data_IF_503855356561
#
_entry.id   IF_503855356561
#
_cell.length_a   1.000
_cell.length_b   1.000
_cell.length_c   1.000
_cell.angle_alpha   90.00
_cell.angle_beta   90.00
_cell.angle_gamma   90.00
#
_symmetry.space_group_name_H-M   'P 1'
#
loop_
_entity.id
_entity.type
_entity.pdbx_description
1 polymer ?
#
# COMPACT_ATOMS: atom_id res chain seq x y z
N UNK A 1 24.89 -25.67 -28.03
CA UNK A 1 23.39 -24.92 -28.51
C UNK A 1 23.51 -24.12 -27.17
N UNK A 2 23.04 -23.27 -27.08
CA UNK A 2 22.91 -21.88 -25.96
C UNK A 2 22.66 -21.86 -24.55
N UNK A 3 23.03 -21.26 -23.43
CA UNK A 3 22.34 -20.63 -22.68
C UNK A 3 23.29 -20.71 -21.01
N UNK A 4 23.06 -19.41 -20.67
CA UNK A 4 22.73 -18.03 -20.52
C UNK A 4 23.56 -17.21 -19.69
N UNK A 5 24.17 -16.27 -19.33
CA UNK A 5 25.01 -15.63 -18.52
C UNK A 5 24.77 -15.51 -17.03
N UNK A 6 25.67 -15.90 -16.20
CA UNK A 6 25.78 -15.55 -14.83
C UNK A 6 26.86 -14.08 -14.88
N UNK A 7 26.63 -13.36 -14.38
CA UNK A 7 27.72 -12.84 -13.79
C UNK A 7 27.10 -12.30 -12.04
N UNK A 8 28.64 -12.89 -11.33
CA UNK A 8 29.21 -12.28 -10.26
C UNK A 8 30.38 -12.21 -10.63
N UNK A 9 30.83 -11.77 -9.37
CA UNK A 9 32.12 -12.02 -8.35
C UNK A 9 32.87 -10.63 -8.18
N UNK A 10 32.38 -10.20 -7.07
CA UNK A 10 33.48 -9.10 -5.99
C UNK A 10 34.54 -10.20 -5.11
N UNK A 11 35.81 -10.00 -5.58
CA UNK A 11 36.78 -10.59 -5.00
C UNK A 11 38.22 -9.42 -5.06
N UNK A 12 38.24 -9.00 -3.89
CA UNK A 12 39.50 -8.03 -3.27
C UNK A 12 40.37 -8.96 -2.54
N UNK A 13 41.44 -8.74 -3.46
CA UNK A 13 42.71 -9.43 -2.55
C UNK A 13 43.83 -8.66 -2.75
N UNK A 14 44.80 -8.05 -2.13
CA UNK A 14 45.77 -6.78 -1.68
C UNK A 14 46.80 -7.82 -1.59
N UNK A 15 48.05 -7.80 -2.89
CA UNK A 15 49.29 -8.33 -2.81
C UNK A 15 50.27 -7.23 -2.82
N UNK A 16 51.49 -7.05 -2.37
CA UNK A 16 52.19 -5.78 -2.06
C UNK A 16 52.99 -5.91 -3.44
N UNK A 17 53.50 -4.35 -4.07
CA UNK A 17 54.01 -4.12 -4.94
C UNK A 17 55.41 -3.98 -4.73
N UNK A 18 56.32 -4.47 -5.60
CA UNK A 18 57.38 -4.42 -5.56
C UNK A 18 57.36 -3.70 -7.34
N UNK A 19 58.12 -2.36 -6.77
CA UNK A 19 58.83 -2.15 -8.61
C UNK A 19 58.52 -1.51 -9.62
N UNK A 20 58.27 -0.77 -10.71
CA UNK A 20 58.65 -0.14 -11.56
C UNK A 20 57.61 0.57 -13.18
N UNK A 21 57.61 1.75 -13.04
CA UNK A 21 57.33 2.45 -14.26
C UNK A 21 55.91 2.78 -14.38
N UNK A 22 54.96 4.22 -14.08
CA UNK A 22 54.55 4.86 -14.80
C UNK A 22 53.85 4.87 -15.65
N UNK A 23 52.39 4.83 -15.13
CA UNK A 23 51.64 5.51 -16.52
C UNK A 23 50.52 6.31 -15.12
N UNK A 24 49.95 7.22 -15.72
CA UNK A 24 48.99 8.02 -15.23
C UNK A 24 47.90 7.58 -14.99
N UNK A 25 46.99 7.17 -13.84
CA UNK A 25 45.65 7.15 -13.76
C UNK A 25 45.04 8.32 -13.05
N UNK A 26 44.07 9.16 -13.55
CA UNK A 26 43.56 9.78 -13.02
C UNK A 26 42.93 8.80 -12.34
N UNK A 27 42.56 9.70 -10.78
CA UNK A 27 41.59 8.99 -9.64
C UNK A 27 40.17 9.16 -10.14
N UNK A 28 39.75 8.59 -11.27
CA UNK A 28 37.94 8.52 -11.27
C UNK A 28 37.10 8.70 -10.25
N UNK A 29 37.72 9.04 -9.27
CA UNK A 29 36.96 8.83 -7.61
C UNK A 29 37.45 10.19 -6.67
N UNK A 30 38.43 10.87 -7.23
CA UNK A 30 38.79 11.90 -6.60
C UNK A 30 37.86 13.16 -7.06
N UNK A 31 36.77 13.56 -6.04
CA UNK A 31 35.91 14.65 -6.18
C UNK A 31 34.35 14.42 -6.01
N UNK A 32 34.26 13.15 -5.88
CA UNK A 32 32.90 12.35 -5.21
C UNK A 32 32.93 12.72 -3.71
N UNK A 33 32.42 13.96 -3.32
CA UNK A 33 31.87 14.07 -1.79
C UNK A 33 30.36 12.93 -1.77
N UNK A 34 30.88 12.03 -0.84
CA UNK A 34 29.89 10.68 -0.90
C UNK A 34 28.77 11.72 0.44
N UNK A 35 28.29 11.73 -1.17
CA UNK A 35 26.52 12.54 -0.22
C UNK A 35 25.77 11.57 0.21
N UNK A 36 25.52 11.32 2.36
CA UNK A 36 24.86 10.13 2.82
C UNK A 36 23.36 10.55 2.41
N UNK A 37 22.96 9.67 1.56
CA UNK A 37 21.82 9.38 1.51
C UNK A 37 20.74 9.29 2.30
N UNK A 38 20.07 10.81 2.75
CA UNK A 38 18.80 10.74 3.65
C UNK A 38 18.14 9.47 4.13
N UNK A 39 18.02 8.99 5.27
CA UNK A 39 17.27 8.16 5.37
C UNK A 39 15.64 7.68 4.27
N UNK A 40 15.27 9.13 3.98
CA UNK A 40 14.50 8.89 3.00
C UNK A 40 14.63 8.99 1.16
N UNK A 41 16.34 9.11 0.90
CA UNK A 41 16.69 9.00 -0.35
C UNK A 41 16.97 7.16 -0.14
N UNK A 42 17.80 6.42 1.04
CA UNK A 42 17.61 5.20 1.22
C UNK A 42 16.36 3.98 0.92
N UNK A 43 15.16 4.98 1.35
CA UNK A 43 13.83 4.23 0.98
C UNK A 43 13.35 3.92 -0.71
N UNK A 44 14.41 4.12 -1.59
CA UNK A 44 14.54 3.74 -2.87
C UNK A 44 14.65 1.94 -2.08
N UNK A 45 13.55 1.26 -2.64
CA UNK A 45 13.56 -0.24 -2.88
C UNK A 45 12.98 -1.17 -2.39
N UNK A 46 12.35 -0.37 -1.14
CA UNK A 46 11.35 -1.81 -0.53
C UNK A 46 10.19 -1.79 0.22
N UNK A 47 9.52 -0.53 -0.13
CA UNK A 47 7.85 -0.28 -0.34
C UNK A 47 6.88 -0.20 -1.01
N UNK A 48 5.77 -0.39 -0.66
CA UNK A 48 4.79 -0.12 -1.85
C UNK A 48 3.89 0.94 -1.68
N UNK A 49 2.82 1.08 -2.02
CA UNK A 49 1.99 2.03 -1.44
C UNK A 49 0.76 1.63 -0.61
N UNK A 50 -0.03 2.18 0.47
CA UNK A 50 -1.89 2.41 0.53
C UNK A 50 -2.31 3.64 0.04
N UNK A 51 -3.71 2.89 -0.47
CA UNK A 51 -4.69 3.21 -1.10
C UNK A 51 -5.78 3.08 -0.32
N UNK A 52 -7.25 3.95 -0.70
CA UNK A 52 -8.07 3.90 -0.50
C UNK A 52 -9.23 3.92 -2.02
N UNK A 53 -9.91 2.93 -2.54
CA UNK A 53 -10.49 3.05 -3.35
C UNK A 53 -11.93 3.20 -2.79
N UNK A 54 -12.40 3.97 -4.29
CA UNK A 54 -13.66 4.25 -4.38
C UNK A 54 -14.51 4.13 -5.43
N UNK A 55 -15.79 3.33 -5.26
CA UNK A 55 -16.86 2.96 -6.37
C UNK A 55 -17.85 3.66 -5.96
N UNK A 56 -18.23 4.31 -6.96
CA UNK A 56 -19.84 4.94 -6.84
C UNK A 56 -20.86 3.87 -6.74
N UNK A 57 -21.67 3.55 -6.06
CA UNK A 57 -22.84 2.39 -6.32
C UNK A 57 -23.68 3.20 -6.50
N UNK A 58 -24.67 4.42 -6.29
CA UNK A 58 -25.91 5.33 -6.40
C UNK A 58 -25.52 6.68 -5.63
N UNK A 59 -26.18 7.64 -6.14
CA UNK A 59 -26.07 9.02 -5.92
C UNK A 59 -25.59 9.20 -4.05
N UNK A 60 -24.71 9.66 -3.85
CA UNK A 60 -24.47 10.24 -2.58
C UNK A 60 -23.95 8.75 -1.72
N UNK A 61 -23.53 7.51 -2.45
CA UNK A 61 -23.26 6.38 -2.13
C UNK A 61 -22.04 5.69 -2.40
N UNK A 62 -20.84 5.51 -1.98
CA UNK A 62 -19.72 4.87 -2.29
C UNK A 62 -19.47 3.91 -1.31
N UNK A 63 -18.51 2.95 -1.98
CA UNK A 63 -18.28 1.71 -1.81
C UNK A 63 -16.58 1.92 -1.35
N UNK A 64 -15.86 1.99 -0.53
CA UNK A 64 -14.79 1.39 -0.19
C UNK A 64 -13.88 0.89 -0.28
N UNK A 65 -12.77 0.23 -0.51
CA UNK A 65 -11.78 -0.48 -0.26
C UNK A 65 -10.69 -0.03 0.56
N UNK A 66 -9.43 -0.67 1.31
CA UNK A 66 -8.09 -0.27 1.29
C UNK A 66 -7.28 -1.48 0.11
N UNK A 67 -6.28 -0.52 -0.30
CA UNK A 67 -5.80 -1.82 -1.03
C UNK A 67 -4.10 -1.52 -1.16
N UNK A 68 -3.06 -2.34 -1.13
CA UNK A 68 -1.73 -2.34 -1.00
C UNK A 68 -1.38 -2.90 -1.51
N UNK A 69 -0.16 -1.89 -2.52
CA UNK A 69 0.44 -2.51 -3.51
C UNK A 69 2.00 -2.55 -2.73
N UNK A 70 2.81 -3.05 -3.46
CA UNK A 70 4.04 -3.30 -3.67
C UNK A 70 5.44 -2.37 -4.04
N UNK A 71 4.62 -1.27 -5.19
CA UNK A 71 5.18 -0.11 -5.49
C UNK A 71 3.69 0.41 -6.12
N UNK A 72 3.81 2.16 -6.25
CA UNK A 72 3.32 3.04 -6.75
C UNK A 72 2.51 2.56 -7.32
N UNK A 73 1.47 2.87 -7.81
CA UNK A 73 0.08 2.13 -9.20
C UNK A 73 0.82 3.03 -10.64
N UNK A 74 1.14 4.28 -10.39
CA UNK A 74 2.20 4.42 -11.32
C UNK A 74 2.88 3.83 -12.41
N UNK A 75 4.03 2.97 -11.48
CA UNK A 75 4.79 1.76 -11.53
C UNK A 75 4.09 0.65 -12.55
N UNK A 76 4.20 0.31 -14.20
CA UNK A 76 3.24 -0.24 -14.84
C UNK A 76 3.55 -2.03 -14.09
N UNK A 77 4.58 -1.60 -13.14
CA UNK A 77 5.23 -3.02 -13.15
C UNK A 77 4.07 -3.47 -11.75
N UNK A 78 3.74 -2.70 -10.44
CA UNK A 78 3.30 -3.26 -10.20
C UNK A 78 2.67 -4.28 -9.75
N UNK A 79 2.22 -4.74 -8.01
CA UNK A 79 1.50 -5.50 -8.05
C UNK A 79 0.86 -5.35 -6.70
N UNK A 80 -0.49 -5.89 -6.44
CA UNK A 80 -1.48 -5.73 -5.45
C UNK A 80 -1.64 -6.74 -4.34
N UNK A 81 -0.79 -6.47 -3.14
CA UNK A 81 -0.41 -7.45 -2.44
C UNK A 81 -1.30 -7.83 -1.47
N UNK A 82 -2.46 -6.92 -1.36
CA UNK A 82 -3.91 -6.67 -0.23
C UNK A 82 -4.86 -6.14 -0.86
N UNK A 83 -6.04 -6.41 -0.86
CA UNK A 83 -7.19 -5.95 -0.73
C UNK A 83 -8.17 -6.34 0.68
N UNK A 84 -8.72 -5.56 1.35
CA UNK A 84 -9.35 -5.35 2.56
C UNK A 84 -10.70 -4.44 1.91
N UNK A 85 -11.81 -5.25 1.75
CA UNK A 85 -13.54 -4.75 1.63
C UNK A 85 -14.31 -5.60 2.95
N UNK A 86 -14.93 -4.71 2.98
CA UNK A 86 -16.21 -5.13 3.93
C UNK A 86 -17.68 -4.68 3.23
N UNK A 87 -18.60 -5.57 4.47
CA UNK A 87 -19.94 -5.52 3.50
C UNK A 87 -20.73 -6.09 4.31
N UNK A 88 -22.68 -6.27 4.43
CA UNK A 88 -23.15 -7.40 4.99
C UNK A 88 -22.70 -8.39 4.67
N UNK A 89 -22.64 -9.19 5.53
CA UNK A 89 -22.56 -10.64 5.59
C UNK A 89 -23.83 -11.61 5.36
N UNK A 90 -24.37 -12.02 4.61
CA UNK A 90 -25.93 -13.08 5.17
C UNK A 90 -25.93 -13.65 6.44
N UNK A 91 -26.41 -13.35 7.38
CA UNK A 91 -26.75 -13.90 8.85
C UNK A 91 -28.10 -13.77 9.15
N UNK A 92 -29.19 -14.85 8.96
CA UNK A 92 -30.31 -14.87 9.70
C UNK A 92 -31.58 -14.18 9.29
N UNK A 93 -32.50 -13.90 9.56
CA UNK A 93 -34.34 -13.76 9.07
C UNK A 93 -33.79 -12.30 8.54
N UNK A 94 -32.70 -11.64 8.36
CA UNK A 94 -32.82 -10.30 8.03
C UNK A 94 -31.87 -9.66 6.73
N UNK A 95 -31.53 -11.05 6.19
CA UNK A 95 -30.26 -11.15 5.32
C UNK A 95 -31.06 -10.61 3.86
N UNK A 96 -33.02 -10.62 3.35
CA UNK A 96 -33.56 -10.45 2.72
C UNK A 96 -33.51 -9.16 2.60
N UNK A 97 -33.15 -8.46 3.48
CA UNK A 97 -33.02 -6.41 3.67
C UNK A 97 -31.83 -5.84 3.41
N UNK A 98 -30.76 -6.72 3.06
CA UNK A 98 -29.22 -6.34 3.29
C UNK A 98 -28.90 -5.86 4.84
N UNK A 99 -29.19 -6.67 5.49
CA UNK A 99 -28.73 -6.61 7.34
C UNK A 99 -28.35 -7.60 7.30
N UNK A 100 -26.96 -7.25 8.08
CA UNK A 100 -26.54 -8.55 8.52
C UNK A 100 -25.11 -7.79 9.20
N UNK A 101 -24.22 -9.02 9.58
CA UNK A 101 -22.65 -8.29 10.02
C UNK A 101 -21.86 -7.67 9.15
N UNK A 102 -21.45 -6.94 9.26
CA UNK A 102 -19.82 -5.70 8.76
C UNK A 102 -18.63 -6.88 8.84
N UNK A 103 -18.27 -7.81 7.98
CA UNK A 103 -17.43 -8.48 7.70
C UNK A 103 -16.73 -8.53 6.59
N UNK A 104 -15.82 -9.14 6.46
CA UNK A 104 -15.00 -9.00 4.87
C UNK A 104 -15.49 -9.59 4.09
N UNK A 105 -15.41 -8.84 3.04
CA UNK A 105 -15.69 -9.60 1.65
C UNK A 105 -14.70 -9.33 0.56
N UNK A 106 -14.89 -10.38 -0.20
CA UNK A 106 -13.84 -10.74 -1.59
C UNK A 106 -14.19 -10.85 -2.79
N UNK A 107 -14.63 -9.41 -2.93
CA UNK A 107 -15.42 -9.00 -4.31
C UNK A 107 -14.62 -8.59 -5.16
N UNK A 108 -13.74 -7.95 -4.74
CA UNK A 108 -12.42 -7.44 -5.43
C UNK A 108 -10.91 -8.12 -5.41
N UNK A 109 -10.30 -9.14 -6.20
CA UNK A 109 -9.17 -9.88 -5.53
C UNK A 109 -7.99 -8.61 -6.25
N UNK A 110 -7.09 -8.87 -5.74
CA UNK A 110 -5.82 -8.28 -6.04
C UNK A 110 -5.74 -8.64 -7.38
N UNK A 111 -5.50 -9.44 -8.29
CA UNK A 111 -5.98 -8.86 -9.73
C UNK A 111 -6.38 -8.50 -10.29
N UNK A 112 -7.66 -8.53 -9.94
CA UNK A 112 -8.85 -7.66 -10.44
C UNK A 112 -8.48 -5.86 -10.01
N UNK A 113 -8.11 -5.76 -8.89
CA UNK A 113 -8.06 -4.57 -8.54
C UNK A 113 -6.71 -3.94 -9.76
N UNK A 114 -5.31 -4.84 -10.04
CA UNK A 114 -4.21 -4.51 -10.81
C UNK A 114 -4.61 -4.01 -12.16
N UNK A 115 -5.84 -4.75 -12.56
CA UNK A 115 -6.28 -5.19 -14.03
C UNK A 115 -6.94 -3.44 -14.80
N UNK A 116 -7.19 -2.82 -13.37
CA UNK A 116 -8.23 -1.53 -13.63
C UNK A 116 -7.95 -0.89 -12.42
N UNK A 117 -7.39 -0.35 -12.25
CA UNK A 117 -7.10 0.56 -10.96
C UNK A 117 -7.62 1.85 -11.05
N UNK A 118 -8.13 2.15 -12.36
CA UNK A 118 -8.91 3.55 -12.46
C UNK A 118 -10.20 3.01 -12.00
N UNK A 119 -10.98 2.18 -12.34
CA UNK A 119 -12.63 1.75 -11.71
C UNK A 119 -12.67 2.24 -10.49
N UNK A 120 -11.41 2.46 -9.65
CA UNK A 120 -11.72 2.48 -8.51
C UNK A 120 -11.30 3.84 -7.60
N UNK A 121 -11.20 4.83 -8.24
CA UNK A 121 -10.33 6.14 -7.92
C UNK A 121 -9.54 6.21 -7.17
N UNK A 122 -8.35 4.93 -7.31
CA UNK A 122 -7.56 5.16 -5.67
C UNK A 122 -6.97 6.17 -5.45
N UNK A 123 -7.22 6.63 -4.00
CA UNK A 123 -6.80 8.09 -3.67
C UNK A 123 -5.44 7.45 -2.56
N UNK A 124 -3.89 7.63 -2.89
CA UNK A 124 -3.07 7.46 -1.79
C UNK A 124 -3.60 7.51 -0.63
N UNK A 125 -2.75 7.47 0.30
CA UNK A 125 -2.47 7.40 1.73
C UNK A 125 -1.34 7.87 2.30
N UNK A 126 -1.27 8.85 3.09
CA UNK A 126 0.05 9.58 3.61
C UNK A 126 0.24 8.66 4.80
N UNK A 127 1.53 7.88 5.00
CA UNK A 127 2.20 7.58 6.48
C UNK A 127 2.08 8.25 7.56
N UNK A 128 2.54 8.34 8.53
CA UNK A 128 3.41 8.68 9.38
C UNK A 128 4.54 9.34 9.21
N UNK A 129 4.82 10.51 9.22
CA UNK A 129 6.16 10.79 9.60
C UNK A 129 6.89 10.42 10.21
N UNK A 130 7.87 10.03 9.57
CA UNK A 130 9.40 8.83 10.12
C UNK A 130 9.12 7.84 10.26
N UNK A 131 8.14 7.31 9.66
CA UNK A 131 7.69 5.44 9.43
C UNK A 131 7.67 5.66 7.61
N UNK A 132 8.87 4.17 7.93
CA UNK A 132 9.24 3.69 6.56
C UNK A 132 7.50 3.04 5.69
N UNK A 133 7.55 3.36 4.23
CA UNK A 133 6.69 3.28 3.53
C UNK A 133 6.21 1.39 3.92
N UNK A 134 7.57 0.49 3.74
CA UNK A 134 6.66 -1.00 4.15
C UNK A 134 6.59 -1.18 5.31
N UNK A 135 7.18 -0.23 6.01
CA UNK A 135 6.18 -0.55 7.81
C UNK A 135 4.61 -0.41 7.94
N UNK A 136 4.83 1.26 6.97
CA UNK A 136 2.88 1.19 7.71
C UNK A 136 2.37 0.49 6.48
N UNK A 137 2.90 -0.43 5.14
CA UNK A 137 2.34 -1.05 4.73
C UNK A 137 1.66 -2.22 5.20
N UNK A 138 2.62 -3.19 5.97
CA UNK A 138 2.75 -3.99 6.89
C UNK A 138 1.72 -4.06 8.04
N UNK A 139 1.75 -2.44 8.85
CA UNK A 139 1.04 -2.00 10.07
C UNK A 139 -0.31 -2.21 9.18
N UNK A 140 -0.75 -1.50 8.05
CA UNK A 140 -2.26 -1.83 7.56
C UNK A 140 -2.57 -2.87 7.17
N UNK A 141 -1.99 -3.97 6.68
CA UNK A 141 -2.27 -5.18 6.40
C UNK A 141 -2.63 -5.91 7.86
N UNK A 142 -1.70 -5.72 8.71
CA UNK A 142 -2.20 -6.19 10.18
C UNK A 142 -3.58 -5.46 10.84
N UNK A 143 -3.11 -4.43 11.01
CA UNK A 143 -4.73 -3.52 11.54
C UNK A 143 -6.08 -4.38 11.10
N UNK A 144 -5.81 -4.22 9.63
CA UNK A 144 -6.95 -5.21 8.27
C UNK A 144 -7.57 -5.90 9.08
N UNK A 145 -5.95 -6.99 9.29
CA UNK A 145 -6.75 -8.24 9.60
C UNK A 145 -6.79 -8.67 10.86
N UNK A 146 -6.66 -7.45 12.05
CA UNK A 146 -7.01 -7.90 13.65
C UNK A 146 -8.22 -7.19 13.15
N UNK A 147 -8.61 -5.57 12.74
CA UNK A 147 -10.00 -5.71 12.65
C UNK A 147 -11.17 -6.53 12.43
N UNK A 148 -10.54 -7.22 10.88
CA UNK A 148 -11.89 -8.63 10.56
C UNK A 148 -11.84 -9.89 11.42
N UNK A 149 -11.13 -10.21 12.09
CA UNK A 149 -10.84 -10.90 13.65
C UNK A 149 -11.62 -10.67 15.13
N UNK A 150 -12.19 -8.98 15.14
CA UNK A 150 -12.72 -8.99 15.99
C UNK A 150 -14.28 -9.44 15.75
N UNK A 151 -15.01 -9.43 16.64
CA UNK A 151 -16.54 -9.48 16.60
C UNK A 151 -16.99 -8.93 15.90
N UNK A 152 -18.08 -9.17 14.57
CA UNK A 152 -18.47 -8.21 13.75
C UNK A 152 -19.73 -7.69 14.54
N UNK A 153 -20.01 -6.28 14.17
CA UNK A 153 -20.69 -5.51 14.02
C UNK A 153 -21.63 -5.61 13.24
N UNK A 154 -22.98 -5.31 13.92
CA UNK A 154 -24.28 -4.98 12.52
C UNK A 154 -24.04 -4.19 11.58
N UNK A 155 -23.80 -4.35 10.48
CA UNK A 155 -23.80 -3.52 9.26
C UNK A 155 -25.37 -2.52 9.17
N UNK A 156 -24.70 -1.46 9.08
CA UNK A 156 -25.76 -0.21 8.86
C UNK A 156 -25.05 0.74 7.88
N UNK A 157 -25.65 0.93 6.63
CA UNK A 157 -25.45 1.29 5.75
C UNK A 157 -25.21 2.96 5.87
N UNK A 158 -25.78 3.94 7.37
CA UNK A 158 -25.61 4.84 7.36
C UNK A 158 -24.35 5.17 8.51
N UNK A 159 -23.95 4.16 9.30
CA UNK A 159 -23.02 4.32 10.25
C UNK A 159 -22.27 3.66 10.55
N UNK A 160 -22.07 2.59 9.85
CA UNK A 160 -21.16 1.34 10.66
C UNK A 160 -21.24 0.62 9.07
N UNK A 161 -20.74 0.94 7.63
CA UNK A 161 -20.55 0.56 6.78
C UNK A 161 -18.70 0.17 6.18
N UNK A 162 -18.94 -0.43 4.79
CA UNK A 162 -17.67 -0.16 4.00
C UNK A 162 -17.03 1.03 4.49
N UNK A 163 -17.24 2.52 4.37
CA UNK A 163 -16.87 3.60 4.29
C UNK A 163 -15.76 3.92 6.29
N UNK A 164 -16.57 2.94 7.16
CA UNK A 164 -16.15 3.21 8.18
C UNK A 164 -15.47 2.17 8.60
N UNK A 165 -15.12 0.96 7.90
CA UNK A 165 -14.25 0.00 8.08
C UNK A 165 -12.88 0.30 7.36
N UNK A 166 -13.24 0.68 6.87
CA UNK A 166 -11.97 1.51 5.44
C UNK A 166 -11.29 2.88 6.29
N UNK A 167 -11.95 3.55 6.98
CA UNK A 167 -11.65 4.88 7.65
C UNK A 167 -10.88 4.58 9.29
N UNK A 168 -11.44 3.22 9.61
CA UNK A 168 -11.14 2.71 10.57
C UNK A 168 -9.71 2.26 10.94
N UNK A 169 -9.52 1.29 9.34
CA UNK A 169 -8.42 0.48 9.05
C UNK A 169 -7.18 1.50 9.07
N UNK A 170 -7.23 3.02 8.09
CA UNK A 170 -6.71 3.65 7.97
C UNK A 170 -5.98 4.34 9.38
N UNK A 171 -7.26 4.74 10.05
CA UNK A 171 -7.22 5.61 11.32
C UNK A 171 -6.14 4.78 12.43
N UNK A 172 -5.95 3.79 12.79
CA UNK A 172 -5.51 2.56 13.18
C UNK A 172 -4.24 2.26 13.14
N UNK A 173 -3.99 2.42 11.96
CA UNK A 173 -2.28 2.33 10.98
C UNK A 173 -1.69 3.92 11.02
N UNK A 174 -2.26 4.64 11.50
CA UNK A 174 -1.71 6.30 11.56
C UNK A 174 -1.67 6.64 10.50
N UNK A 175 -2.42 6.15 9.64
CA UNK A 175 -2.55 7.13 7.95
C UNK A 175 -3.36 8.53 7.83
N UNK A 176 -2.87 9.03 7.05
CA UNK A 176 -4.08 10.31 6.87
C UNK A 176 -4.21 10.51 5.51
N UNK A 177 -5.31 10.77 4.96
CA UNK A 177 -5.79 11.32 3.66
C UNK A 177 -6.87 12.65 3.86
N UNK A 178 -6.08 13.46 3.08
CA UNK A 178 -7.34 14.62 2.73
C UNK A 178 -8.31 14.21 2.30
N UNK A 179 -9.34 14.44 2.64
CA UNK A 179 -11.01 13.46 2.32
C UNK A 179 -11.67 14.50 1.08
N UNK A 180 -11.42 13.93 -0.14
CA UNK A 180 -12.18 14.78 -1.14
C UNK A 180 -13.58 15.45 -0.67
N UNK A 181 -13.90 16.21 -1.26
CA UNK A 181 -15.94 17.04 -0.65
C UNK A 181 -16.66 15.65 -1.09
N UNK A 182 -16.29 14.81 -2.09
CA UNK A 182 -17.64 13.41 -2.31
C UNK A 182 -16.95 12.61 -0.60
N UNK A 183 -15.77 12.80 -0.08
CA UNK A 183 -15.35 11.44 0.72
C UNK A 183 -16.05 12.41 2.54
N UNK A 184 -16.14 13.70 2.36
CA UNK A 184 -16.40 14.64 3.11
C UNK A 184 -17.76 14.04 3.34
N UNK A 185 -18.80 13.52 2.93
CA UNK A 185 -20.34 13.24 2.70
C UNK A 185 -19.93 11.67 3.33
N UNK A 186 -19.24 11.11 3.48
CA UNK A 186 -19.14 9.79 3.88
C UNK A 186 -18.80 9.30 5.25
N UNK A 187 -19.46 8.44 5.80
CA UNK A 187 -19.73 8.10 7.53
C UNK A 187 -18.32 7.38 7.22
N UNK A 188 -17.78 7.96 8.55
CA UNK A 188 -16.00 7.51 8.61
C UNK A 188 -14.98 8.65 8.35
N UNK A 189 -15.60 9.36 7.05
CA UNK A 189 -14.40 10.41 6.42
C UNK A 189 -14.90 11.80 6.87
N UNK A 190 -16.19 11.99 7.67
CA UNK A 190 -16.33 13.20 7.98
C UNK A 190 -16.02 14.20 8.85
N UNK A 191 -15.29 13.77 9.78
CA UNK A 191 -14.59 13.97 11.40
C UNK A 191 -12.81 13.72 11.05
N UNK A 192 -12.11 14.05 9.68
CA UNK A 192 -10.66 13.74 9.72
C UNK A 192 -9.78 15.18 9.27
#
# INVERSE_FOLDING_TARGET
>A
MKKLFMFSVIILSFGMVYGAENILQEDIFTGFDAQELSIDDAEIISGGETYIGYTPIMKHYYHTLTVVTDKPISDPSFTVRAVFESGAGSSGSFASWGMGYNIRQYYNTPNMVKANPGKYELQLVSRPAGMSVKDYDDKVIAVALAYFNEKPKLYLALNRNCNTTTSTIIRRSGGYVSPSKAMWRLPGWKKW
#
